data_IF_764614418816
#
_entry.id   IF_764614418816
#
_cell.length_a   1.000
_cell.length_b   1.000
_cell.length_c   1.000
_cell.angle_alpha   90.00
_cell.angle_beta   90.00
_cell.angle_gamma   90.00
#
_symmetry.space_group_name_H-M   'P 1'
#
loop_
_entity.id
_entity.type
_entity.pdbx_description
1 polymer ?
#
# COMPACT_ATOMS: atom_id res chain seq x y z
N UNK A 1 -17.26 11.98 -1.13
CA UNK A 1 -17.56 11.53 -0.84
C UNK A 1 -16.31 11.14 -0.57
N UNK A 2 -16.36 10.99 -0.92
CA UNK A 2 -15.53 10.08 -0.14
C UNK A 2 -14.85 9.33 -0.36
N UNK A 3 -15.02 9.46 -0.10
CA UNK A 3 -14.69 8.49 -0.17
C UNK A 3 -13.19 7.95 0.50
N UNK A 4 -12.37 7.27 -0.14
CA UNK A 4 -11.38 6.58 0.37
C UNK A 4 -10.04 8.31 0.03
N UNK A 5 -9.08 7.74 0.88
CA UNK A 5 -8.25 8.62 0.52
C UNK A 5 -6.92 8.38 -0.36
N UNK A 6 -7.16 6.75 -0.62
CA UNK A 6 -6.37 6.08 -1.72
C UNK A 6 -7.02 5.94 -2.75
N UNK A 7 -6.69 5.92 -4.09
CA UNK A 7 -6.69 5.36 -5.06
C UNK A 7 -6.11 4.57 -5.42
N UNK A 8 -6.46 3.78 -6.35
CA UNK A 8 -5.73 2.37 -7.16
C UNK A 8 -4.50 2.50 -6.99
N UNK A 9 -4.30 3.91 -8.05
CA UNK A 9 -3.05 4.04 -8.28
C UNK A 9 -1.83 4.51 -7.20
N UNK A 10 -2.57 4.95 -6.36
CA UNK A 10 -1.46 4.92 -5.10
C UNK A 10 -1.56 4.07 -4.49
N UNK A 11 -2.18 3.09 -4.17
CA UNK A 11 -2.41 1.90 -3.29
C UNK A 11 -0.91 0.93 -4.37
N UNK A 12 -0.95 1.16 -5.63
CA UNK A 12 0.03 0.28 -6.17
C UNK A 12 1.45 1.31 -6.32
N UNK A 13 1.00 2.09 -6.12
CA UNK A 13 2.05 2.98 -5.63
C UNK A 13 3.35 2.59 -4.68
N UNK A 14 2.39 2.72 -3.56
CA UNK A 14 2.69 2.15 -1.73
C UNK A 14 3.51 0.70 -2.11
N UNK A 15 2.94 -0.06 -2.75
CA UNK A 15 3.08 -1.29 -2.42
C UNK A 15 4.50 -1.48 -3.44
N UNK A 16 4.83 -0.92 -4.76
CA UNK A 16 5.59 -0.84 -5.52
C UNK A 16 7.05 -0.66 -4.50
N UNK A 17 6.74 0.43 -4.11
CA UNK A 17 7.90 1.13 -2.85
C UNK A 17 7.91 -0.21 -1.98
N UNK A 18 7.49 -1.17 -1.60
CA UNK A 18 7.88 -1.64 -0.75
C UNK A 18 8.86 -3.10 -1.48
N UNK A 19 8.38 -2.97 -3.06
CA UNK A 19 8.88 -4.23 -3.42
C UNK A 19 10.21 -3.95 -3.58
N UNK A 20 10.48 -2.56 -3.98
CA UNK A 20 11.75 -2.01 -4.68
C UNK A 20 12.60 -2.06 -3.47
N UNK A 21 12.52 -2.45 -2.42
CA UNK A 21 13.52 -2.60 -1.32
C UNK A 21 13.19 -1.75 -0.07
N UNK A 22 12.33 -1.15 -0.44
CA UNK A 22 11.88 0.42 0.88
C UNK A 22 11.20 -1.03 1.95
N UNK A 23 11.75 -0.43 3.46
CA UNK A 23 10.75 -1.22 4.43
C UNK A 23 9.65 -1.15 4.38
N UNK A 24 8.67 -2.01 5.33
CA UNK A 24 7.25 -2.01 4.55
C UNK A 24 6.79 -0.48 5.94
N UNK A 25 7.82 -0.72 7.09
CA UNK A 25 7.26 0.07 7.96
C UNK A 25 7.81 1.90 7.38
N UNK A 26 8.49 1.53 6.93
CA UNK A 26 8.98 2.85 6.22
C UNK A 26 8.05 3.67 4.76
N UNK A 27 7.56 2.14 4.14
CA UNK A 27 6.15 2.57 3.21
C UNK A 27 5.25 2.95 4.32
N UNK A 28 5.09 2.26 5.27
CA UNK A 28 3.42 2.45 5.56
C UNK A 28 3.34 3.95 6.59
N UNK A 29 5.05 4.25 6.87
CA UNK A 29 4.77 5.53 7.75
C UNK A 29 4.65 6.73 6.72
N UNK A 30 5.15 6.78 5.58
CA UNK A 30 5.36 7.89 4.83
C UNK A 30 3.81 7.47 4.01
N UNK A 31 3.05 6.37 3.71
CA UNK A 31 1.50 6.81 3.23
C UNK A 31 0.90 7.47 4.00
N UNK A 32 0.98 7.10 5.20
CA UNK A 32 0.06 7.57 6.27
C UNK A 32 -0.82 6.00 6.80
N UNK A 33 -0.20 5.00 6.73
CA UNK A 33 -1.04 3.48 7.17
C UNK A 33 -0.27 2.71 7.54
N UNK A 34 -1.15 1.65 8.42
CA UNK A 34 -0.47 1.21 9.32
C UNK A 34 -0.38 -0.69 8.22
N UNK A 35 0.98 -0.99 8.96
CA UNK A 35 0.91 -2.12 8.44
C UNK A 35 0.35 -3.07 7.93
N UNK A 36 -0.86 -2.71 9.50
CA UNK A 36 -1.97 -4.15 8.71
C UNK A 36 -2.85 -3.77 7.66
N UNK A 37 -2.78 -2.41 7.73
CA UNK A 37 -3.63 -2.00 5.87
C UNK A 37 -2.46 -2.23 4.27
N UNK A 38 -1.23 -1.98 5.05
CA UNK A 38 -0.47 -1.91 4.05
C UNK A 38 -0.40 -4.25 3.60
N UNK A 39 -0.89 -4.50 4.64
CA UNK A 39 -0.88 -6.17 4.13
C UNK A 39 -2.08 -6.31 3.49
N UNK A 40 -2.87 -5.97 4.14
CA UNK A 40 -4.28 -6.34 3.36
C UNK A 40 -4.41 -5.70 2.23
N UNK A 41 -4.14 -4.29 1.66
CA UNK A 41 -3.67 -4.27 -0.37
C UNK A 41 -2.99 -5.29 -0.71
N UNK A 42 -1.66 -5.62 0.02
CA UNK A 42 -0.75 -6.60 -0.94
C UNK A 42 -1.43 -7.75 -1.08
N UNK A 43 -2.29 -8.70 0.67
CA UNK A 43 -3.08 -9.85 -0.06
C UNK A 43 -3.83 -9.52 -1.05
N UNK A 44 -4.50 -8.45 -1.37
CA UNK A 44 -5.69 -7.91 -2.33
C UNK A 44 -5.31 -7.89 -3.60
N UNK A 45 -4.32 -7.18 -4.01
CA UNK A 45 -3.90 -6.95 -5.05
C UNK A 45 -2.43 -7.74 -5.77
N UNK A 46 -2.04 -8.40 -4.95
CA UNK A 46 -1.20 -9.68 -5.13
C UNK A 46 -1.60 -10.70 -5.73
N UNK A 47 -2.75 -10.70 -5.26
CA UNK A 47 -3.59 -12.19 -5.30
C UNK A 47 -4.09 -12.13 -7.19
N UNK A 48 -4.10 -10.92 -7.61
CA UNK A 48 -4.87 -10.57 -8.84
C UNK A 48 -3.55 -11.23 -10.02
N UNK A 49 -2.25 -10.76 -9.61
CA UNK A 49 -1.37 -10.56 -10.15
C UNK A 49 -0.76 -12.39 -10.33
#
# INVERSE_FOLDING_TARGET
>A
MKASKFSEAQIAFVLKQAEDGTAVAEVCRKAGISEATFYNWRKKYAGLM
#
